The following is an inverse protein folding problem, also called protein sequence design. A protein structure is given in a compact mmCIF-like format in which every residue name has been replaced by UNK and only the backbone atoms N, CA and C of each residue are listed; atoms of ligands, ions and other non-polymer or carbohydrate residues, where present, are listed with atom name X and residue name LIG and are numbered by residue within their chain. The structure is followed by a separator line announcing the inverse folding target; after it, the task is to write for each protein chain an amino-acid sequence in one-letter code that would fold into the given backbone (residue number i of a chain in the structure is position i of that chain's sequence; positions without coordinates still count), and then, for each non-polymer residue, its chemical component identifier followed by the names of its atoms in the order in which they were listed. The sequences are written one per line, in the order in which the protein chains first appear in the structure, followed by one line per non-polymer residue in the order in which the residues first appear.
data_IF_609935626525
#
_entry.id   IF_609935626525
#
_cell.length_a   1.000
_cell.length_b   1.000
_cell.length_c   1.000
_cell.angle_alpha   90.00
_cell.angle_beta   90.00
_cell.angle_gamma   90.00
#
_symmetry.space_group_name_H-M   'P 1'
#
loop_
_entity.id
_entity.type
_entity.pdbx_description
1 polymer ?
#
# COMPACT_ATOMS: atom_id res chain seq x y z
N UNK A 1 -6.88 -14.20 -26.56
CA UNK A 1 -5.23 -13.21 -26.26
C UNK A 1 -5.52 -12.54 -24.68
N UNK A 2 -4.84 -12.78 -23.48
CA UNK A 2 -4.24 -12.16 -22.38
C UNK A 2 -2.92 -11.59 -22.92
N UNK A 3 -3.44 -10.08 -22.78
CA UNK A 3 -2.34 -9.33 -22.69
C UNK A 3 -1.45 -9.63 -22.37
N UNK A 4 0.34 -10.23 -22.80
CA UNK A 4 1.41 -10.07 -21.42
C UNK A 4 1.40 -8.96 -20.95
N UNK A 5 1.13 -8.98 -19.46
CA UNK A 5 1.40 -7.58 -18.36
C UNK A 5 3.10 -7.40 -18.60
N UNK A 6 3.59 -6.51 -18.96
CA UNK A 6 4.91 -6.04 -18.53
C UNK A 6 5.48 -6.32 -16.89
N UNK A 7 6.73 -6.52 -17.01
CA UNK A 7 7.12 -6.76 -15.61
C UNK A 7 6.96 -5.21 -14.94
N UNK A 8 6.71 -4.34 -15.08
CA UNK A 8 6.43 -2.78 -14.68
C UNK A 8 5.48 -2.61 -14.84
N UNK A 9 4.09 -3.52 -15.20
CA UNK A 9 2.99 -2.80 -15.12
C UNK A 9 2.61 -4.36 -13.54
N UNK A 10 3.46 -5.37 -14.16
CA UNK A 10 3.03 -6.36 -12.79
C UNK A 10 3.66 -5.51 -11.39
N UNK A 11 4.83 -5.03 -11.60
CA UNK A 11 5.52 -4.57 -10.13
C UNK A 11 4.86 -2.98 -10.05
N UNK A 12 4.41 -2.08 -10.27
CA UNK A 12 2.97 -0.90 -10.12
C UNK A 12 2.12 -1.73 -9.33
N UNK A 13 1.27 -2.69 -10.14
CA UNK A 13 0.28 -3.08 -10.14
C UNK A 13 -0.09 -3.35 -8.11
N UNK A 14 0.97 -4.12 -7.70
CA UNK A 14 1.50 -4.72 -6.65
C UNK A 14 1.84 -3.14 -5.56
N UNK A 15 2.34 -2.51 -5.88
CA UNK A 15 3.03 -1.29 -4.83
C UNK A 15 1.61 -0.73 -4.74
N UNK A 16 0.74 -0.26 -5.76
CA UNK A 16 -0.36 0.24 -5.77
C UNK A 16 -0.83 0.07 -4.30
N UNK A 17 -1.27 -1.27 -4.09
CA UNK A 17 -2.02 -1.90 -2.69
C UNK A 17 -1.24 -1.61 -1.44
N UNK A 18 0.34 -1.31 -1.22
CA UNK A 18 1.05 -1.30 -0.26
C UNK A 18 0.27 -0.36 1.00
N UNK A 19 -0.16 0.95 0.19
CA UNK A 19 -0.66 1.95 1.05
C UNK A 19 -1.53 1.50 1.99
N UNK A 20 -2.73 0.91 1.02
CA UNK A 20 -4.22 0.24 1.52
C UNK A 20 -4.22 -1.01 2.63
N UNK A 21 -3.28 -1.67 2.25
CA UNK A 21 -2.33 -2.85 2.99
C UNK A 21 -2.34 -2.44 4.42
N UNK A 22 -1.57 -1.83 4.44
CA UNK A 22 -0.77 -1.22 5.29
C UNK A 22 -2.30 -0.15 6.29
N UNK A 23 -2.84 0.22 5.42
CA UNK A 23 -4.28 0.97 6.54
C UNK A 23 -4.94 -0.31 7.01
N UNK A 24 -5.42 -1.21 6.12
CA UNK A 24 -5.93 -1.98 6.77
C UNK A 24 -5.29 -2.97 7.89
N UNK A 25 -4.28 -3.18 7.88
CA UNK A 25 -3.59 -4.01 8.64
C UNK A 25 -3.48 -2.98 10.51
N UNK A 26 -3.32 -2.00 10.12
CA UNK A 26 -3.48 -0.75 11.55
C UNK A 26 -4.34 -0.77 11.57
N UNK A 27 -6.05 -0.74 11.26
CA UNK A 27 -7.46 -0.66 11.24
C UNK A 27 -7.01 -2.05 12.57
N UNK A 28 -7.24 -3.19 11.74
CA UNK A 28 -7.01 -4.32 12.38
C UNK A 28 -6.58 -4.17 13.67
N UNK A 29 -5.37 -3.85 13.66
CA UNK A 29 -4.61 -3.71 15.07
C UNK A 29 -5.22 -2.83 15.96
N UNK A 30 -5.86 -1.63 15.75
CA UNK A 30 -6.41 -0.19 16.64
C UNK A 30 -7.91 -1.16 17.10
N UNK A 31 -8.51 -2.01 16.13
CA UNK A 31 -9.89 -2.77 16.54
C UNK A 31 -9.25 -3.61 17.47
N UNK A 32 -8.50 -4.74 17.53
CA UNK A 32 -7.85 -5.44 18.44
C UNK A 32 -7.49 -5.12 19.88
N UNK A 33 -7.11 -4.00 20.14
CA UNK A 33 -6.47 -3.04 21.17
C UNK A 33 -7.96 -2.95 21.87
N UNK A 34 -8.58 -1.87 20.92
CA UNK A 34 -9.98 -1.51 21.74
C UNK A 34 -11.26 -2.87 21.83
N UNK A 35 -11.27 -3.56 21.60
CA UNK A 35 -11.77 -4.78 21.72
C UNK A 35 -11.32 -5.42 23.14
N UNK A 36 -9.66 -5.49 23.32
CA UNK A 36 -9.27 -5.85 24.52
C UNK A 36 -9.36 -4.71 25.83
N UNK A 37 -9.48 -3.01 25.66
CA UNK A 37 -10.12 -2.03 26.36
C UNK A 37 -11.21 -2.31 26.82
N UNK A 38 -12.24 -2.62 25.97
CA UNK A 38 -13.27 -3.00 26.29
C UNK A 38 -14.27 -4.28 27.05
N UNK A 39 -13.21 -5.47 26.65
CA UNK A 39 -13.27 -6.28 27.61
C UNK A 39 -12.59 -6.53 28.88
N UNK A 40 -12.10 -5.37 29.72
CA UNK A 40 -11.40 -4.98 30.41
C UNK A 40 -12.28 -4.47 31.75
N UNK A 41 -14.14 -4.69 31.15
CA UNK A 41 -14.92 -4.14 32.07
C UNK A 41 -16.44 -5.20 32.12
N UNK A 42 -15.98 -5.88 32.57
CA UNK A 42 -16.86 -7.16 33.47
C UNK A 42 -16.90 -8.33 32.31
N UNK A 43 -17.38 -9.41 33.02
CA UNK A 43 -17.47 -10.01 34.59
C UNK A 43 -16.62 -11.37 34.77
N UNK A 44 -16.42 -11.81 36.03
CA UNK A 44 -16.17 -12.74 36.51
C UNK A 44 -16.55 -14.29 36.27
N UNK A 45 -16.35 -15.17 35.44
CA UNK A 45 -16.64 -17.27 35.45
C UNK A 45 -16.30 -17.02 34.68
N UNK A 46 -15.97 -18.45 34.57
CA UNK A 46 -16.14 -19.67 33.53
C UNK A 46 -14.52 -19.61 32.84
N UNK A 47 -14.39 -21.09 33.03
CA UNK A 47 -13.23 -21.56 32.60
C UNK A 47 -12.51 -21.74 30.82
N UNK A 48 -11.60 -21.02 30.39
CA UNK A 48 -10.92 -21.97 29.14
C UNK A 48 -11.18 -20.68 27.58
N UNK A 49 -10.74 -19.23 28.25
CA UNK A 49 -10.44 -19.00 26.43
C UNK A 49 -9.20 -19.63 25.98
N UNK A 50 -9.39 -20.76 25.07
CA UNK A 50 -7.75 -21.03 24.68
C UNK A 50 -7.67 -20.22 23.96
N UNK A 51 -6.57 -19.44 24.11
CA UNK A 51 -5.78 -18.32 23.26
C UNK A 51 -5.05 -19.00 22.19
N UNK A 52 -5.77 -18.63 20.80
CA UNK A 52 -4.89 -19.57 19.76
C UNK A 52 -3.55 -19.12 20.15
N UNK A 53 -2.48 -20.74 19.62
CA UNK A 53 -0.91 -20.41 19.81
C UNK A 53 -0.39 -19.48 18.94
N UNK A 54 -0.62 -18.85 18.19
CA UNK A 54 -0.26 -17.98 17.28
C UNK A 54 -0.93 -16.20 17.47
N UNK A 55 -0.84 -15.04 17.94
CA UNK A 55 -1.08 -14.09 18.07
C UNK A 55 -0.16 -13.56 16.81
N UNK A 56 -0.61 -13.60 15.71
CA UNK A 56 0.14 -12.94 14.48
C UNK A 56 -0.46 -11.53 14.81
N UNK A 57 0.08 -10.35 15.35
CA UNK A 57 -0.08 -8.85 15.02
C UNK A 57 -0.22 -8.45 13.60
N UNK A 58 -1.50 -7.53 13.40
CA UNK A 58 -1.45 -7.00 12.03
C UNK A 58 -0.40 -5.65 12.40
N UNK A 59 -0.55 -5.44 13.35
CA UNK A 59 1.17 -4.38 13.58
C UNK A 59 1.95 -4.70 13.16
N UNK A 60 2.32 -6.10 13.70
CA UNK A 60 3.91 -6.17 13.26
C UNK A 60 4.37 -6.41 12.25
N UNK A 61 3.19 -7.50 11.31
CA UNK A 61 3.18 -7.46 10.03
C UNK A 61 3.41 -5.97 8.83
N UNK A 62 2.35 -5.31 9.56
CA UNK A 62 2.50 -3.82 8.86
C UNK A 62 3.84 -3.09 9.49
N UNK A 63 4.51 -2.99 10.15
CA UNK A 63 5.86 -2.73 10.69
C UNK A 63 7.02 -3.41 9.46
N UNK A 64 6.23 -4.62 9.14
CA UNK A 64 8.11 -5.22 8.14
C UNK A 64 7.36 -5.21 7.00
N UNK A 65 6.33 -4.98 6.43
CA UNK A 65 6.07 -4.50 5.05
C UNK A 65 6.75 -2.90 4.71
N UNK A 66 6.30 -2.33 5.90
CA UNK A 66 7.08 -0.89 5.67
C UNK A 66 8.21 -0.91 5.79
N UNK A 67 9.20 -1.57 6.91
CA UNK A 67 10.45 -1.73 6.64
C UNK A 67 10.98 -2.61 5.70
N UNK A 68 10.50 -3.46 5.13
CA UNK A 68 11.26 -3.62 4.02
C UNK A 68 10.78 -2.98 2.26
N UNK A 69 9.91 -2.10 2.65
CA UNK A 69 9.74 -0.82 1.26
C UNK A 69 10.77 0.18 1.52
N UNK A 70 10.72 0.29 3.02
CA UNK A 70 12.29 1.72 3.19
C UNK A 70 13.67 1.48 3.19
N UNK A 71 13.83 -0.30 2.97
CA UNK A 71 15.05 -0.95 2.84
C UNK A 71 15.11 -0.74 1.22
N UNK A 72 14.23 -1.10 0.53
CA UNK A 72 14.45 -1.53 -1.19
C UNK A 72 14.58 -0.01 -1.16
N UNK A 73 13.65 0.82 -1.04
CA UNK A 73 13.74 2.59 -1.89
C UNK A 73 14.96 2.81 -1.16
N UNK A 74 15.29 2.58 -0.45
CA UNK A 74 16.92 3.66 -0.11
C UNK A 74 17.53 2.81 -1.28
N UNK A 75 17.81 1.60 -1.56
CA UNK A 75 18.80 0.79 -2.32
C UNK A 75 18.40 1.30 -3.38
N UNK A 76 17.34 1.56 -4.18
CA UNK A 76 16.65 2.31 -5.25
C UNK A 76 17.31 3.37 -5.48
N UNK A 77 17.15 4.57 -3.80
CA UNK A 77 17.79 5.47 -4.25
C UNK A 77 18.83 6.18 -4.25
N UNK A 78 19.87 5.11 -3.73
CA UNK A 78 21.59 4.74 -3.74
C UNK A 78 21.56 4.62 -5.42
N UNK A 79 20.69 3.98 -6.04
CA UNK A 79 21.16 3.66 -7.66
C UNK A 79 20.75 4.80 -8.16
N UNK A 80 19.50 4.69 -8.27
CA UNK A 80 19.43 5.57 -9.43
C UNK A 80 19.45 7.12 -9.50
N UNK A 81 19.72 7.95 -8.37
CA UNK A 81 20.20 8.86 -7.81
C UNK A 81 19.28 10.00 -7.70
N UNK A 82 18.65 11.20 -7.22
CA UNK A 82 17.89 11.97 -6.97
C UNK A 82 17.31 11.78 -5.63
N UNK A 83 16.62 13.17 -5.54
CA UNK A 83 15.66 13.44 -4.31
C UNK A 83 14.51 12.37 -3.89
N UNK A 84 15.07 11.88 -3.13
CA UNK A 84 14.09 10.68 -2.51
C UNK A 84 12.99 11.16 -1.90
N UNK A 85 12.14 10.66 -1.51
CA UNK A 85 10.78 10.97 -0.84
C UNK A 85 11.11 11.25 0.91
N UNK A 86 10.60 12.47 1.64
CA UNK A 86 11.25 12.19 3.13
C UNK A 86 11.02 11.10 4.24
N UNK A 87 10.25 10.35 3.61
CA UNK A 87 9.88 9.15 4.80
C UNK A 87 11.33 8.22 4.34
N UNK A 88 11.81 8.12 2.85
CA UNK A 88 12.86 7.16 3.04
C UNK A 88 14.39 7.91 3.49
N UNK A 89 14.30 9.42 3.59
CA UNK A 89 15.86 10.06 4.21
C UNK A 89 15.81 10.33 5.83
N UNK A 90 14.18 10.11 6.23
CA UNK A 90 14.03 10.63 7.62
C UNK A 90 14.45 9.47 8.68
N UNK A 91 14.50 8.19 8.01
CA UNK A 91 13.39 6.81 8.57
C UNK A 91 14.64 5.88 9.20
N UNK A 92 16.10 6.34 8.77
CA UNK A 92 16.98 5.49 9.63
C UNK A 92 17.27 6.61 10.86
N UNK A 93 17.05 5.79 12.19
CA UNK A 93 17.98 6.59 12.98
C UNK A 93 19.68 5.82 13.03
N UNK A 94 19.99 7.54 12.91
CA UNK A 94 21.56 7.26 12.90
C UNK A 94 22.13 6.84 14.45
N UNK A 95 22.22 5.50 14.36
CA UNK A 95 22.78 5.28 15.52
C UNK A 95 22.51 3.48 15.65
N UNK A 96 21.07 2.89 15.20
CA UNK A 96 20.49 1.65 15.40
C UNK A 96 20.89 0.85 13.30
N UNK A 97 21.82 0.34 13.39
CA UNK A 97 21.72 -0.21 11.45
C UNK A 97 20.45 -0.80 11.21
N UNK A 98 19.00 -0.74 11.84
CA UNK A 98 18.09 -1.28 11.34
C UNK A 98 17.39 -0.57 11.03
N UNK A 99 15.89 -0.62 9.66
CA UNK A 99 15.14 0.41 9.28
C UNK A 99 14.25 0.37 10.52
N UNK A 100 13.63 1.27 11.15
CA UNK A 100 12.45 0.74 12.28
C UNK A 100 11.42 0.52 11.03
N UNK A 101 10.11 -0.20 11.82
CA UNK A 101 9.27 -0.28 10.89
C UNK A 101 8.01 0.93 10.95
N UNK A 102 6.50 1.07 10.63
CA UNK A 102 6.13 2.16 10.86
C UNK A 102 6.36 3.18 12.19
N UNK A 103 6.28 4.18 12.10
CA UNK A 103 6.60 5.35 13.62
C UNK A 103 5.16 4.62 14.29
N UNK A 104 4.71 5.32 15.60
CA UNK A 104 4.12 5.63 15.90
C UNK A 104 3.02 6.65 15.39
N UNK A 105 1.99 6.03 14.67
CA UNK A 105 0.68 7.19 14.24
C UNK A 105 -0.12 6.26 13.56
N UNK A 106 -1.27 7.14 13.22
CA UNK A 106 -2.79 6.82 12.50
C UNK A 106 -2.63 5.82 11.51
N UNK A 107 -4.05 5.08 11.50
CA UNK A 107 -3.52 4.07 9.75
C UNK A 107 -3.53 4.81 8.28
N UNK A 108 -4.42 6.33 8.71
CA UNK A 108 -4.67 6.85 7.44
C UNK A 108 -2.81 8.18 7.89
N UNK A 109 -1.88 8.20 8.87
CA UNK A 109 -0.44 8.60 8.28
C UNK A 109 0.23 7.49 7.60
N UNK A 110 -0.27 6.33 8.08
CA UNK A 110 0.53 5.18 7.65
C UNK A 110 -0.08 4.80 6.17
N UNK A 111 -0.90 4.93 5.95
CA UNK A 111 -1.44 5.10 4.31
C UNK A 111 -0.42 6.66 3.71
N UNK A 112 -0.63 7.56 4.28
CA UNK A 112 0.27 8.65 3.48
C UNK A 112 1.75 8.55 3.08
N UNK A 113 2.10 7.89 4.51
CA UNK A 113 3.62 7.82 4.44
C UNK A 113 3.98 6.47 3.28
N UNK A 114 3.36 5.45 3.11
CA UNK A 114 3.15 4.54 2.24
C UNK A 114 3.27 5.28 0.82
N UNK A 115 1.97 6.16 0.49
CA UNK A 115 1.43 6.82 -0.62
C UNK A 115 2.84 7.85 -1.31
N UNK A 116 3.75 8.22 -0.20
CA UNK A 116 4.70 8.99 -0.53
C UNK A 116 5.84 7.94 -1.28
N UNK A 117 6.02 7.06 -0.70
CA UNK A 117 7.17 6.37 -1.04
C UNK A 117 6.25 5.19 -2.19
N UNK A 118 5.28 4.37 -2.51
CA UNK A 118 4.70 3.71 -3.70
C UNK A 118 5.40 4.91 -5.00
N UNK A 119 4.76 6.14 -4.70
CA UNK A 119 4.40 6.75 -5.87
C UNK A 119 6.13 7.02 -6.21
N UNK A 120 6.88 7.23 -5.38
CA UNK A 120 8.47 7.07 -6.26
C UNK A 120 8.93 6.07 -6.88
N UNK A 121 8.73 5.29 -6.44
CA UNK A 121 8.95 3.38 -6.59
C UNK A 121 8.46 3.61 -8.14
N UNK A 122 7.13 3.86 -8.23
CA UNK A 122 6.55 3.90 -9.31
C UNK A 122 7.18 4.77 -10.14
N UNK A 123 7.39 6.01 -10.21
CA UNK A 123 7.91 6.50 -10.95
C UNK A 123 9.57 6.39 -11.31
N UNK A 124 9.89 5.66 -10.54
CA UNK A 124 11.63 4.39 -11.03
C UNK A 124 11.58 3.15 -11.18
N UNK A 125 10.18 2.93 -11.75
CA UNK A 125 9.75 1.62 -12.26
C UNK A 125 10.83 1.32 -13.49
N UNK A 126 10.78 2.26 -14.15
CA UNK A 126 11.55 2.26 -15.48
C UNK A 126 13.40 1.71 -15.18
N UNK A 127 13.48 2.73 -14.05
CA UNK A 127 15.40 2.29 -13.85
C UNK A 127 15.19 1.21 -12.64
N UNK A 128 14.52 0.63 -12.42
CA UNK A 128 14.48 -0.33 -11.31
C UNK A 128 14.51 -1.61 -12.47
N UNK A 129 13.20 -1.26 -13.37
CA UNK A 129 13.28 -2.24 -14.28
C UNK A 129 14.43 -3.20 -15.19
N UNK A 130 15.96 -1.77 -15.29
CA UNK A 130 16.72 -2.05 -16.33
C UNK A 130 17.87 -2.41 -15.63
N UNK A 131 17.69 -2.26 -14.18
CA UNK A 131 19.06 -2.26 -12.81
C UNK A 131 18.85 -4.02 -12.61
N UNK A 132 19.66 -4.42 -13.28
CA UNK A 132 20.26 -5.68 -13.05
C UNK A 132 21.30 -5.89 -11.45
N UNK A 133 21.49 -4.71 -10.88
CA UNK A 133 21.97 -4.98 -9.72
C UNK A 133 21.01 -5.49 -8.42
N UNK A 134 19.57 -4.63 -8.47
CA UNK A 134 18.79 -4.99 -8.09
C UNK A 134 17.89 -6.65 -7.38
N UNK A 135 19.08 -7.28 -8.13
CA UNK A 135 18.61 -8.92 -8.26
C UNK A 135 17.26 -9.17 -8.00
N UNK A 136 16.67 -9.86 -6.40
CA UNK A 136 15.62 -10.84 -6.75
C UNK A 136 14.56 -9.80 -5.49
N UNK A 137 15.39 -8.40 -5.20
CA UNK A 137 14.70 -7.72 -4.19
C UNK A 137 13.17 -7.28 -4.71
N UNK A 138 13.15 -6.40 -5.59
CA UNK A 138 11.94 -6.25 -6.40
C UNK A 138 10.27 -7.80 -6.51
N UNK A 139 11.23 -8.13 -6.57
CA UNK A 139 10.16 -9.64 -6.61
C UNK A 139 10.39 -10.05 -5.39
N UNK A 140 11.02 -10.19 -4.23
CA UNK A 140 10.95 -10.70 -2.81
C UNK A 140 9.63 -9.55 -2.44
N UNK A 141 9.57 -8.13 -2.63
CA UNK A 141 9.12 -7.34 -2.02
C UNK A 141 7.43 -7.16 -2.49
N UNK A 142 7.15 -8.08 -4.16
CA UNK A 142 5.79 -8.51 -4.65
C UNK A 142 5.19 -9.85 -3.72
N UNK A 143 6.55 -10.13 -3.64
CA UNK A 143 6.08 -11.63 -2.42
C UNK A 143 5.39 -11.66 -1.03
N UNK A 144 6.40 -10.28 -0.75
CA UNK A 144 5.89 -10.11 0.82
C UNK A 144 4.49 -9.16 0.87
N UNK A 145 3.86 -8.59 -0.37
CA UNK A 145 2.83 -7.79 -0.63
C UNK A 145 1.80 -8.89 -0.99
N UNK A 146 2.03 -9.98 -1.88
CA UNK A 146 1.08 -11.14 -1.65
C UNK A 146 1.04 -11.85 -1.05
N UNK A 147 1.40 -11.82 -0.33
CA UNK A 147 1.59 -12.74 1.64
C UNK A 147 0.62 -11.95 2.64
N UNK A 148 1.33 -10.53 2.56
CA UNK A 148 0.51 -9.98 3.58
C UNK A 148 -0.98 -9.65 2.99
N UNK A 149 -1.51 -9.60 1.70
CA UNK A 149 -2.79 -9.64 1.03
C UNK A 149 -3.26 -11.16 1.36
N UNK A 150 -2.94 -12.32 1.52
CA UNK A 150 -3.48 -13.50 1.41
C UNK A 150 -3.29 -13.85 3.06
N UNK A 151 -2.50 -13.44 4.45
CA UNK A 151 -3.00 -13.19 5.55
C UNK A 151 -4.02 -12.17 6.59
N UNK A 152 -4.04 -10.83 4.93
CA UNK A 152 -5.31 -10.09 5.92
C UNK A 152 -5.85 -9.47 4.48
N UNK A 153 -7.08 -10.30 4.26
CA UNK A 153 -7.41 -10.51 2.98
C UNK A 153 -8.56 -9.15 3.37
N UNK A 154 -8.33 -7.97 2.66
CA UNK A 154 -8.89 -6.93 2.60
C UNK A 154 -10.25 -7.34 2.77
N UNK A 155 -11.23 -7.46 3.85
CA UNK A 155 -12.44 -7.26 3.34
C UNK A 155 -12.60 -5.89 2.29
N UNK A 156 -13.13 -5.97 1.00
CA UNK A 156 -12.53 -5.08 -0.14
C UNK A 156 -13.49 -3.68 0.74
N UNK A 157 -12.92 -3.02 0.28
CA UNK A 157 -13.61 -1.50 0.05
C UNK A 157 -13.99 -1.33 -0.97
N UNK A 158 -15.69 -1.22 -1.30
CA UNK A 158 -16.52 -1.17 -2.44
C UNK A 158 -16.02 -0.34 -3.62
N UNK A 159 -14.56 -0.57 -3.53
CA UNK A 159 -13.59 0.62 -4.60
C UNK A 159 -13.39 -0.95 -5.12
N UNK A 160 -13.93 -0.96 -6.26
CA UNK A 160 -13.35 -1.61 -7.53
C UNK A 160 -12.34 -0.95 -7.95
N UNK A 161 -10.96 -1.36 -7.65
CA UNK A 161 -9.63 -0.89 -8.35
C UNK A 161 -9.49 -0.16 -9.39
N UNK A 162 -9.58 1.00 -9.39
CA UNK A 162 -9.84 1.66 -10.68
C UNK A 162 -8.92 1.01 -11.95
N UNK A 163 -9.60 0.49 -12.99
CA UNK A 163 -9.14 -0.28 -14.28
C UNK A 163 -9.04 1.24 -14.95
N UNK A 164 -7.62 1.60 -15.27
CA UNK A 164 -7.51 2.73 -16.59
C UNK A 164 -8.51 2.34 -17.68
N UNK A 165 -9.25 2.79 -17.99
CA UNK A 165 -9.77 2.59 -19.37
C UNK A 165 -9.48 3.47 -20.26
N UNK A 166 -9.35 3.17 -21.58
CA UNK A 166 -8.61 4.03 -22.92
C UNK A 166 -9.93 5.35 -22.72
N UNK A 167 -9.16 6.70 -22.60
CA UNK A 167 -10.32 7.98 -23.48
C UNK A 167 -10.83 7.63 -24.20
N UNK A 168 -12.10 7.77 -24.54
CA UNK A 168 -12.78 7.27 -25.35
C UNK A 168 -12.48 8.75 -26.89
N UNK A 169 -11.63 9.64 -26.11
CA UNK A 169 -11.18 10.47 -26.93
C UNK A 169 -9.82 10.59 -27.69
N UNK A 170 -9.09 10.55 -26.33
CA UNK A 170 -7.13 10.22 -27.02
C UNK A 170 -7.13 9.20 -26.99
N UNK A 171 -7.34 7.94 -26.85
CA UNK A 171 -7.09 6.38 -27.01
C UNK A 171 -6.70 6.07 -26.02
N UNK A 172 -5.41 6.91 -24.72
CA UNK A 172 -4.67 6.68 -23.67
C UNK A 172 -5.43 6.62 -22.57
N UNK A 173 -4.71 5.47 -21.84
CA UNK A 173 -5.20 4.56 -20.68
C UNK A 173 -5.27 5.41 -19.58
N UNK A 174 -5.83 6.99 -19.44
CA UNK A 174 -5.26 7.62 -18.13
C UNK A 174 -6.50 8.42 -18.05
N UNK A 175 -7.90 7.73 -17.88
CA UNK A 175 -9.45 7.82 -17.29
C UNK A 175 -8.91 7.56 -15.95
N UNK A 176 -9.46 9.06 -14.88
CA UNK A 176 -9.66 8.83 -13.68
C UNK A 176 -11.35 9.24 -12.87
N UNK A 177 -11.14 8.80 -12.03
CA UNK A 177 -12.84 8.82 -11.26
C UNK A 177 -12.71 10.19 -10.44
N UNK A 178 -13.68 11.00 -11.12
CA UNK A 178 -13.88 12.36 -10.24
C UNK A 178 -15.25 12.14 -9.25
N UNK A 179 -14.95 12.49 -8.25
CA UNK A 179 -15.66 11.84 -6.18
C UNK A 179 -16.23 13.76 -6.27
N UNK A 180 -17.14 13.86 -5.80
CA UNK A 180 -18.41 14.41 -5.24
C UNK A 180 -18.52 13.96 -3.95
N UNK A 181 -19.41 15.07 -3.06
CA UNK A 181 -19.68 15.10 -1.81
C UNK A 181 -20.60 13.49 -1.91
N UNK A 182 -21.60 13.29 -2.90
CA UNK A 182 -22.45 12.33 -2.74
C UNK A 182 -21.89 10.95 -3.60
N UNK A 183 -20.51 10.92 -3.77
CA UNK A 183 -19.52 9.78 -4.06
C UNK A 183 -19.26 10.50 -5.52
N UNK A 184 -19.14 8.78 -6.53
CA UNK A 184 -18.71 9.00 -8.02
C UNK A 184 -19.26 10.05 -8.75
N UNK A 185 -18.85 11.31 -8.75
CA UNK A 185 -19.49 12.32 -9.76
C UNK A 185 -19.43 12.09 -11.40
N UNK A 186 -18.10 11.23 -11.76
CA UNK A 186 -17.82 11.56 -12.76
C UNK A 186 -16.53 10.98 -13.34
N UNK A 187 -15.72 11.13 -14.34
CA UNK A 187 -14.52 10.54 -14.70
C UNK A 187 -13.81 12.01 -15.47
N UNK A 188 -12.64 11.83 -15.45
CA UNK A 188 -11.95 13.26 -16.13
C UNK A 188 -10.38 12.15 -16.89
N UNK A 189 -10.61 12.26 -17.86
CA UNK A 189 -9.35 12.11 -18.66
C UNK A 189 -7.78 12.86 -17.94
N UNK A 190 -6.86 12.39 -17.61
CA UNK A 190 -5.49 13.27 -16.84
C UNK A 190 -4.92 13.68 -18.82
N UNK A 191 -4.67 13.14 -19.78
CA UNK A 191 -4.16 13.62 -20.93
C UNK A 191 -4.60 14.39 -21.70
N UNK A 192 -6.30 14.58 -22.05
CA UNK A 192 -6.60 15.48 -22.59
C UNK A 192 -8.16 16.34 -21.78
N UNK A 193 -8.00 15.93 -20.48
CA UNK A 193 -8.99 17.03 -19.53
C UNK A 193 -10.41 16.86 -19.74
N UNK A 194 -10.57 15.93 -20.52
CA UNK A 194 -12.01 15.69 -20.86
C UNK A 194 -12.90 14.83 -19.72
N UNK A 195 -13.87 16.13 -19.39
CA UNK A 195 -14.51 15.36 -18.09
C UNK A 195 -16.09 14.34 -18.70
N UNK A 196 -16.56 13.82 -18.08
CA UNK A 196 -17.71 12.74 -18.24
C UNK A 196 -18.51 12.74 -16.99
N UNK A 197 -20.01 12.94 -17.41
CA UNK A 197 -20.57 12.90 -15.72
C UNK A 197 -21.54 11.98 -15.44
N UNK A 198 -21.94 11.37 -14.83
CA UNK A 198 -22.64 10.38 -13.92
C UNK A 198 -23.70 10.05 -14.71
N UNK A 199 -23.56 9.69 -15.57
CA UNK A 199 -25.32 9.56 -15.81
C UNK A 199 -25.96 9.31 -14.68
N UNK A 200 -27.61 9.91 -14.18
CA UNK A 200 -28.47 9.69 -13.17
C UNK A 200 -29.23 8.33 -13.60
N UNK A 201 -28.71 7.16 -12.56
CA UNK A 201 -29.54 5.92 -12.56
C UNK A 201 -31.16 6.25 -12.70
#
# INVERSE_FOLDING_TARGET
MQAERSWSEHFEWHLRQVPFQLLHMRELAESAVAAQDTAAVKVSGGSEQARLPYRVDPADDADLVYATMIIFGREVAEKVGGASPRPLRERMWRGRDEPQGLPLCTPSEAFELSTEIVTWLIACTHQIAHDGTLNDAPDDLIDLIRQMRGRYPRAEPKFKAYRPRPCPTCGERTIRPLWGPDGLAGAICDTCQRTWEKKPA
#
